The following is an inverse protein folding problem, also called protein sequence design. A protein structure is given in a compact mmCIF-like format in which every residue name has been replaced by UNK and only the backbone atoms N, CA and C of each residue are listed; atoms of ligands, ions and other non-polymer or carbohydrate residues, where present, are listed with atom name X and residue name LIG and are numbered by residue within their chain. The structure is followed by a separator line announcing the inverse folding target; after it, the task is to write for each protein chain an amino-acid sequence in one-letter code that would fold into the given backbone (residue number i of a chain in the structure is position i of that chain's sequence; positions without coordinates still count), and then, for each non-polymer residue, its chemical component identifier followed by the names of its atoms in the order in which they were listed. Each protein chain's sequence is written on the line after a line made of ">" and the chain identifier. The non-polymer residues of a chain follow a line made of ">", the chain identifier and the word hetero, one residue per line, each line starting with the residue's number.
data_IF_529503047005
#
_entry.id   IF_529503047005
#
_cell.length_a   1.000
_cell.length_b   1.000
_cell.length_c   1.000
_cell.angle_alpha   90.00
_cell.angle_beta   90.00
_cell.angle_gamma   90.00
#
_symmetry.space_group_name_H-M   'P 1'
#
loop_
_entity.id
_entity.type
_entity.pdbx_description
1 polymer ?
#
# COMPACT_ATOMS: atom_id res chain seq x y z
N UNK A 1 44.98 21.82 64.02
CA UNK A 1 45.37 21.77 62.41
C UNK A 1 44.71 20.23 61.85
N UNK A 2 43.57 20.58 60.86
CA UNK A 2 42.56 20.72 60.73
C UNK A 2 42.41 19.01 60.01
N UNK A 3 41.60 18.21 60.11
CA UNK A 3 40.41 17.20 59.36
C UNK A 3 40.28 18.05 58.26
N UNK A 4 39.99 17.33 56.80
CA UNK A 4 38.98 18.06 55.63
C UNK A 4 37.91 17.41 55.86
N UNK A 5 36.87 17.92 55.60
CA UNK A 5 35.40 17.64 55.62
C UNK A 5 35.17 16.82 54.83
N UNK A 6 34.32 15.73 55.08
CA UNK A 6 33.04 15.20 53.93
C UNK A 6 32.48 15.70 52.75
N UNK A 7 32.55 15.11 51.24
CA UNK A 7 32.30 15.48 50.63
C UNK A 7 30.80 14.59 50.50
N UNK A 8 29.42 15.14 50.66
CA UNK A 8 28.24 15.02 50.75
C UNK A 8 28.23 14.76 49.31
N UNK A 9 27.00 13.36 49.11
CA UNK A 9 26.29 12.85 47.94
C UNK A 9 25.65 14.31 47.54
N UNK A 10 25.84 15.53 46.70
CA UNK A 10 25.02 16.23 46.39
C UNK A 10 24.20 15.55 45.32
N UNK A 11 23.37 15.37 45.14
CA UNK A 11 21.87 15.60 44.43
C UNK A 11 21.92 14.79 42.64
N UNK A 12 21.15 13.95 43.08
CA UNK A 12 20.29 13.29 41.69
C UNK A 12 19.69 15.06 41.11
N UNK A 13 20.07 15.31 40.15
CA UNK A 13 19.66 16.46 38.75
C UNK A 13 18.91 15.58 38.54
N UNK A 14 17.87 15.07 38.83
CA UNK A 14 16.37 14.49 37.93
C UNK A 14 15.16 15.21 37.79
N UNK A 15 16.06 16.43 37.36
CA UNK A 15 14.99 17.78 36.94
C UNK A 15 14.58 17.88 35.58
N UNK A 16 15.51 17.33 34.73
CA UNK A 16 16.09 17.74 33.70
C UNK A 16 15.48 16.71 32.39
N UNK A 17 14.59 16.34 32.73
CA UNK A 17 13.69 15.09 31.56
C UNK A 17 12.07 15.67 31.32
N UNK A 18 11.57 16.74 31.46
CA UNK A 18 10.09 17.37 31.02
C UNK A 18 10.10 17.57 29.98
N UNK A 19 11.27 18.41 29.06
CA UNK A 19 10.97 18.99 27.57
C UNK A 19 11.45 18.66 26.61
N UNK A 20 12.71 17.69 26.95
CA UNK A 20 12.88 17.15 25.48
C UNK A 20 12.11 15.74 24.53
N UNK A 21 11.49 15.14 25.71
CA UNK A 21 10.50 14.52 24.83
C UNK A 21 9.16 15.36 24.13
N UNK A 22 8.77 16.45 24.67
CA UNK A 22 7.83 17.34 24.46
C UNK A 22 8.57 17.77 22.47
N UNK A 23 9.81 18.30 22.77
CA UNK A 23 10.04 18.97 21.70
C UNK A 23 10.44 17.64 20.37
N UNK A 24 10.65 16.33 20.66
CA UNK A 24 10.87 15.70 19.71
C UNK A 24 9.71 15.08 19.43
N UNK A 25 8.38 15.05 20.16
CA UNK A 25 7.04 14.82 19.44
C UNK A 25 6.80 16.32 18.71
N UNK A 26 6.76 17.42 18.96
CA UNK A 26 6.63 18.26 18.37
C UNK A 26 7.25 17.89 16.80
N UNK A 27 8.88 17.83 16.81
CA UNK A 27 9.50 17.75 15.48
C UNK A 27 8.66 16.14 14.85
N UNK A 28 7.89 15.36 15.71
CA UNK A 28 7.75 13.92 14.80
C UNK A 28 6.25 14.42 14.22
N UNK A 29 5.48 15.27 14.96
CA UNK A 29 4.09 15.81 14.37
C UNK A 29 4.42 16.51 13.32
N UNK A 30 5.36 18.09 13.19
CA UNK A 30 5.89 18.03 11.98
C UNK A 30 6.26 17.14 10.76
N UNK A 31 7.27 15.99 11.27
CA UNK A 31 7.03 15.21 9.88
C UNK A 31 6.51 14.23 9.45
N UNK A 32 5.14 14.09 10.39
CA UNK A 32 3.68 13.41 9.92
C UNK A 32 3.23 14.63 8.94
N UNK A 33 2.86 15.35 9.25
CA UNK A 33 2.35 16.87 8.44
C UNK A 33 2.85 16.67 6.98
N UNK A 34 4.40 16.44 7.07
CA UNK A 34 4.91 16.63 5.52
C UNK A 34 4.91 14.80 5.44
N UNK A 35 4.88 14.50 5.79
CA UNK A 35 4.08 12.87 5.46
C UNK A 35 2.91 12.97 4.56
N UNK A 36 1.55 13.39 5.32
CA UNK A 36 0.59 13.74 4.83
C UNK A 36 0.21 14.64 3.90
N UNK A 37 0.86 15.13 3.86
CA UNK A 37 1.40 16.38 2.46
C UNK A 37 2.17 15.16 1.27
N UNK A 38 2.27 14.41 0.96
CA UNK A 38 2.75 13.27 -0.03
C UNK A 38 1.96 12.71 0.02
N UNK A 39 1.23 11.84 1.20
CA UNK A 39 0.16 11.00 1.28
C UNK A 39 -1.33 11.25 0.47
N UNK A 40 -1.62 12.21 0.50
CA UNK A 40 -2.93 13.11 0.51
C UNK A 40 -2.83 13.44 -1.07
N UNK A 41 -2.25 13.49 -1.57
CA UNK A 41 -2.35 13.46 -3.18
C UNK A 41 -3.50 12.59 -3.92
N UNK A 42 -4.49 13.49 -3.72
CA UNK A 42 -6.28 12.83 -4.96
C UNK A 42 -5.73 11.93 -5.82
N UNK A 43 -4.46 12.34 -6.55
CA UNK A 43 -4.59 11.61 -7.97
C UNK A 43 -3.45 9.99 -8.03
N UNK A 44 -3.34 9.73 -6.72
CA UNK A 44 -2.62 8.94 -5.92
C UNK A 44 -2.97 7.86 -4.91
N UNK A 45 -3.19 6.38 -4.89
CA UNK A 45 -3.54 5.63 -3.83
C UNK A 45 -2.26 5.67 -2.77
N UNK A 46 -2.32 6.16 -1.17
CA UNK A 46 -1.79 6.42 -0.05
C UNK A 46 -0.48 4.94 -0.41
N UNK A 47 0.91 5.34 -0.23
CA UNK A 47 1.67 4.22 -0.20
C UNK A 47 2.11 3.91 1.34
N UNK A 48 2.72 2.43 1.04
CA UNK A 48 2.92 2.29 2.46
C UNK A 48 4.54 2.75 3.02
N UNK A 49 4.50 3.01 4.50
CA UNK A 49 5.64 3.68 4.82
C UNK A 49 6.24 2.43 5.45
N UNK A 50 7.91 2.95 5.63
CA UNK A 50 8.62 1.77 6.53
C UNK A 50 9.17 3.33 7.12
N UNK A 51 9.11 3.30 8.42
CA UNK A 51 10.57 3.90 9.33
C UNK A 51 11.60 3.62 9.51
N UNK A 52 12.63 4.17 9.00
CA UNK A 52 14.15 3.91 9.48
C UNK A 52 14.42 4.96 10.57
N UNK A 53 15.23 4.34 11.72
CA UNK A 53 15.77 4.83 12.52
C UNK A 53 15.30 3.96 14.24
N UNK A 54 16.74 4.64 15.00
CA UNK A 54 16.36 3.82 16.30
C UNK A 54 15.15 3.68 16.81
N UNK A 55 14.63 2.35 17.92
CA UNK A 55 13.79 2.48 18.41
C UNK A 55 12.90 3.11 19.22
N UNK A 56 13.17 4.00 20.03
CA UNK A 56 13.03 5.27 20.53
C UNK A 56 12.15 6.15 19.56
N UNK A 57 12.95 6.59 18.78
CA UNK A 57 12.26 7.47 17.58
C UNK A 57 10.98 6.94 17.04
N UNK A 58 11.64 5.49 16.33
CA UNK A 58 10.10 5.05 16.01
C UNK A 58 8.97 5.16 16.66
N UNK A 59 8.85 4.48 17.67
CA UNK A 59 8.19 5.04 18.58
C UNK A 59 7.30 5.76 19.05
N UNK A 60 8.01 6.97 19.07
CA UNK A 60 7.55 8.68 19.23
C UNK A 60 7.18 8.90 18.24
N UNK A 61 7.51 9.02 16.83
CA UNK A 61 6.93 9.13 15.87
C UNK A 61 5.14 8.35 15.36
N UNK A 62 5.60 6.90 15.71
CA UNK A 62 4.10 5.54 15.81
C UNK A 62 2.76 6.83 16.94
N UNK A 63 3.30 6.92 17.85
CA UNK A 63 2.42 7.86 18.85
C UNK A 63 1.97 9.06 18.28
N UNK A 64 2.24 9.90 17.36
CA UNK A 64 1.87 10.94 16.75
C UNK A 64 1.50 11.22 15.80
N UNK A 65 1.74 9.76 15.05
CA UNK A 65 1.41 9.47 13.18
C UNK A 65 -0.40 9.90 13.11
N UNK A 66 -0.56 10.42 12.45
CA UNK A 66 -2.14 10.41 12.08
C UNK A 66 -2.47 9.02 11.09
N UNK A 67 -1.67 8.78 10.39
CA UNK A 67 -2.21 7.99 9.85
C UNK A 67 -1.17 6.29 10.08
N UNK A 68 -1.44 5.63 11.26
CA UNK A 68 -0.38 4.96 11.60
C UNK A 68 -0.58 3.37 11.16
N UNK A 69 -1.91 2.88 10.09
CA UNK A 69 -1.95 2.25 9.33
C UNK A 69 -1.43 2.24 7.55
N UNK A 70 -0.89 3.09 7.39
CA UNK A 70 0.05 3.41 6.56
C UNK A 70 1.83 3.01 6.89
N UNK A 71 2.15 2.51 7.99
CA UNK A 71 3.16 2.06 8.30
C UNK A 71 3.17 0.56 8.17
N UNK A 72 3.96 -0.05 7.40
CA UNK A 72 4.18 -1.20 7.26
C UNK A 72 5.28 -2.28 7.43
N UNK A 73 6.19 -1.51 8.40
CA UNK A 73 7.53 -1.70 8.89
C UNK A 73 8.40 -0.63 9.53
N UNK A 74 9.42 -1.47 10.27
CA UNK A 74 10.52 -0.41 10.70
C UNK A 74 11.78 -0.86 10.77
N UNK A 75 12.92 -0.24 10.36
CA UNK A 75 14.13 -0.43 10.90
C UNK A 75 14.81 -0.08 12.04
N UNK A 76 14.93 -0.54 12.69
CA UNK A 76 15.73 0.13 14.29
C UNK A 76 16.58 -0.59 14.62
N UNK A 77 17.58 -1.20 13.53
CA UNK A 77 18.67 -2.20 13.52
C UNK A 77 19.83 -1.21 13.17
N UNK A 78 19.72 -0.03 12.80
CA UNK A 78 20.51 1.16 12.33
C UNK A 78 20.98 1.89 13.01
N UNK A 79 22.16 2.06 13.93
CA UNK A 79 21.99 2.75 15.27
C UNK A 79 22.97 4.18 14.45
N UNK A 80 23.32 4.40 13.44
CA UNK A 80 24.10 5.33 12.89
C UNK A 80 22.94 5.84 11.40
N UNK A 81 22.24 6.60 11.73
CA UNK A 81 21.59 6.82 10.33
C UNK A 81 22.50 7.77 9.19
N UNK A 82 23.70 8.19 9.43
CA UNK A 82 24.68 8.38 8.62
C UNK A 82 25.13 7.24 7.78
N UNK A 83 24.50 5.66 7.86
CA UNK A 83 25.49 4.95 6.79
C UNK A 83 24.71 5.25 5.09
N UNK A 84 25.49 4.67 4.21
CA UNK A 84 24.59 4.91 2.98
C UNK A 84 23.43 3.78 2.36
N UNK A 85 22.47 4.62 2.38
CA UNK A 85 21.29 4.28 2.09
C UNK A 85 21.13 2.76 1.67
N UNK A 86 21.83 2.32 0.37
CA UNK A 86 22.37 1.23 -0.01
C UNK A 86 22.74 0.09 0.98
N UNK A 87 22.41 0.38 2.40
CA UNK A 87 22.64 -0.60 3.37
C UNK A 87 21.03 -1.30 4.23
N UNK A 88 20.81 -0.16 3.80
CA UNK A 88 19.41 -0.48 4.37
C UNK A 88 18.26 -0.73 3.23
N UNK A 89 18.77 -1.18 2.03
CA UNK A 89 17.88 -1.34 0.93
C UNK A 89 17.31 -2.90 1.18
N UNK A 90 18.28 -3.85 1.83
CA UNK A 90 17.66 -5.12 2.11
C UNK A 90 17.14 -5.49 2.82
N UNK A 91 17.01 -4.80 3.92
CA UNK A 91 15.92 -5.27 4.88
C UNK A 91 14.70 -4.58 4.68
N UNK A 92 14.79 -3.35 4.13
CA UNK A 92 13.67 -2.43 3.27
C UNK A 92 12.61 -3.78 2.01
N UNK A 93 13.87 -3.93 1.46
CA UNK A 93 13.08 -5.11 0.57
C UNK A 93 12.25 -6.22 1.06
N UNK A 94 13.12 -6.71 2.19
CA UNK A 94 12.27 -7.87 2.91
C UNK A 94 11.19 -7.63 3.17
N UNK A 95 10.84 -6.53 3.99
CA UNK A 95 9.53 -6.32 4.67
C UNK A 95 8.71 -5.98 3.14
N UNK A 96 8.83 -5.32 2.40
CA UNK A 96 8.17 -5.28 1.02
C UNK A 96 7.70 -6.54 0.32
N UNK A 97 8.60 -7.47 0.47
CA UNK A 97 8.24 -8.65 0.26
C UNK A 97 6.89 -9.48 0.92
N UNK A 98 7.06 -9.18 2.07
CA UNK A 98 5.98 -9.30 3.03
C UNK A 98 4.94 -8.84 3.17
N UNK A 99 5.10 -7.67 2.86
CA UNK A 99 4.01 -6.76 2.94
C UNK A 99 3.02 -6.89 1.80
N UNK A 100 3.73 -6.85 0.53
CA UNK A 100 3.31 -7.59 -0.77
C UNK A 100 2.66 -9.04 -0.88
N UNK A 101 3.16 -10.29 -0.31
CA UNK A 101 2.54 -11.22 0.24
C UNK A 101 1.42 -11.29 0.84
N UNK A 102 1.43 -10.62 1.93
CA UNK A 102 0.22 -10.13 2.88
C UNK A 102 -0.87 -9.65 1.82
N UNK A 103 -0.12 -8.69 1.22
CA UNK A 103 -1.88 -8.26 0.03
C UNK A 103 -2.66 -9.21 -0.54
N UNK A 104 -1.34 -9.82 -1.31
CA UNK A 104 -1.79 -10.99 -2.03
C UNK A 104 -2.43 -12.00 -1.60
N UNK A 105 -2.37 -12.63 -0.81
CA UNK A 105 -3.20 -13.19 0.49
C UNK A 105 -4.51 -12.65 0.77
N UNK A 106 -4.56 -11.57 0.93
CA UNK A 106 -5.83 -10.80 1.38
C UNK A 106 -6.44 -10.99 0.24
N UNK A 107 -6.40 -10.35 -0.92
CA UNK A 107 -6.81 -10.03 -2.05
C UNK A 107 -7.39 -11.41 -2.73
N UNK A 108 -6.91 -12.62 -2.43
CA UNK A 108 -7.01 -14.26 -2.82
C UNK A 108 -8.48 -14.72 -1.94
N UNK A 109 -8.48 -14.11 -0.42
CA UNK A 109 -8.96 -14.68 0.14
C UNK A 109 -10.60 -13.66 -0.32
N UNK A 110 -10.40 -12.49 -0.32
CA UNK A 110 -11.63 -11.98 -1.07
C UNK A 110 -12.34 -12.56 -2.77
N UNK A 111 -11.21 -12.94 -3.49
CA UNK A 111 -11.73 -13.69 -4.75
C UNK A 111 -12.13 -14.56 -4.20
N UNK A 112 -12.21 -15.68 -3.07
CA UNK A 112 -12.67 -16.63 -2.54
C UNK A 112 -14.11 -16.41 -2.40
N UNK A 113 -14.31 -15.40 -1.31
CA UNK A 113 -15.27 -15.07 -0.99
C UNK A 113 -16.29 -14.63 -1.45
N UNK A 114 -16.10 -13.76 -2.92
CA UNK A 114 -16.99 -13.20 -3.80
C UNK A 114 -17.15 -14.68 -4.97
N UNK A 115 -16.32 -15.46 -5.17
CA UNK A 115 -16.61 -16.36 -6.07
C UNK A 115 -17.90 -17.15 -5.42
N UNK A 116 -17.07 -17.91 -3.87
CA UNK A 116 -18.60 -18.58 -3.09
C UNK A 116 -19.45 -18.04 -2.89
N UNK A 117 -19.78 -16.62 -2.87
CA UNK A 117 -21.06 -16.23 -3.10
C UNK A 117 -21.81 -15.34 -3.94
N UNK A 118 -21.35 -16.04 -5.58
CA UNK A 118 -21.61 -15.34 -6.98
C UNK A 118 -21.56 -14.32 -7.23
N UNK A 119 -20.91 -13.01 -6.70
CA UNK A 119 -20.18 -12.20 -6.66
C UNK A 119 -19.23 -11.90 -7.76
N UNK A 120 -18.84 -13.12 -8.35
CA UNK A 120 -17.62 -12.72 -9.14
C UNK A 120 -18.02 -13.05 -10.76
N UNK A 121 -17.82 -11.86 -11.61
CA UNK A 121 -17.80 -12.23 -12.83
C UNK A 121 -16.35 -12.22 -13.44
N UNK A 122 -16.60 -13.07 -14.52
CA UNK A 122 -15.49 -13.17 -15.62
C UNK A 122 -15.54 -12.79 -16.89
N UNK A 123 -16.80 -12.52 -17.62
CA UNK A 123 -17.34 -12.10 -18.76
C UNK A 123 -16.65 -10.82 -18.84
N UNK A 124 -16.09 -10.41 -20.12
CA UNK A 124 -15.57 -8.70 -20.60
C UNK A 124 -16.49 -7.98 -20.29
N UNK A 125 -17.73 -8.22 -21.07
CA UNK A 125 -18.97 -7.39 -21.70
C UNK A 125 -19.22 -7.50 -20.30
N UNK A 126 -19.30 -8.09 -19.27
CA UNK A 126 -20.12 -7.93 -18.28
C UNK A 126 -19.47 -7.48 -17.35
N UNK A 127 -17.88 -7.34 -17.46
CA UNK A 127 -17.10 -6.47 -16.20
C UNK A 127 -16.96 -5.12 -16.47
N UNK A 128 -17.27 -5.06 -18.12
CA UNK A 128 -16.90 -3.42 -18.53
C UNK A 128 -18.25 -2.78 -18.30
N UNK A 129 -19.28 -3.49 -18.20
CA UNK A 129 -20.59 -2.89 -17.42
C UNK A 129 -20.86 -2.68 -16.34
N UNK A 130 -20.27 -3.37 -15.40
CA UNK A 130 -19.91 -3.63 -13.91
C UNK A 130 -19.02 -2.01 -13.33
N UNK A 131 -18.02 -2.03 -14.09
CA UNK A 131 -17.05 -0.88 -13.60
C UNK A 131 -18.05 0.40 -14.17
N UNK A 132 -18.26 0.52 -15.47
CA UNK A 132 -18.66 1.41 -15.80
C UNK A 132 -19.43 2.04 -15.15
N UNK A 133 -20.77 1.38 -14.51
CA UNK A 133 -21.86 1.64 -13.60
C UNK A 133 -21.32 1.94 -12.34
N UNK A 134 -20.27 1.82 -11.93
CA UNK A 134 -19.72 2.21 -10.45
C UNK A 134 -19.83 1.03 -9.60
N UNK A 135 -20.16 -0.39 -10.21
CA UNK A 135 -20.87 -1.37 -9.64
C UNK A 135 -19.80 -2.72 -9.26
N UNK A 136 -18.19 -1.97 -9.52
CA UNK A 136 -17.10 -2.38 -9.17
C UNK A 136 -16.60 -2.38 -7.80
N UNK A 137 -16.87 -3.65 -6.58
CA UNK A 137 -15.64 -3.53 -5.47
C UNK A 137 -14.16 -3.62 -5.61
N UNK A 138 -14.07 -4.50 -6.54
CA UNK A 138 -12.34 -4.80 -6.54
C UNK A 138 -12.53 -6.19 -8.43
N UNK A 139 -11.53 -5.43 -8.86
CA UNK A 139 -10.77 -6.07 -9.10
C UNK A 139 -9.43 -7.21 -9.58
N UNK A 140 -9.89 -7.92 -9.38
CA UNK A 140 -8.50 -9.12 -9.90
C UNK A 140 -7.92 -8.76 -10.78
N UNK A 141 -6.84 -8.94 -10.82
CA UNK A 141 -5.87 -8.62 -12.56
C UNK A 141 -4.61 -9.47 -12.28
N UNK A 142 -4.47 -10.45 -12.92
CA UNK A 142 -3.05 -11.30 -13.38
C UNK A 142 -1.91 -10.38 -13.58
N UNK A 143 -1.13 -10.14 -13.09
CA UNK A 143 0.34 -9.22 -13.25
C UNK A 143 0.68 -9.84 -14.55
N UNK A 144 0.87 -8.66 -15.87
CA UNK A 144 1.32 -8.67 -16.93
C UNK A 144 0.67 -9.35 -17.97
N UNK A 145 -0.94 -9.60 -17.46
CA UNK A 145 -2.13 -9.84 -18.32
C UNK A 145 -2.68 -8.83 -18.99
N UNK A 146 -2.29 -8.93 -20.77
CA UNK A 146 -2.43 -8.22 -21.28
C UNK A 146 -3.68 -8.27 -22.27
N UNK A 147 -5.03 -7.88 -22.71
CA UNK A 147 -5.87 -8.67 -23.43
C UNK A 147 -6.41 -7.59 -24.35
N UNK A 148 -5.64 -7.57 -25.94
CA UNK A 148 -6.03 -6.95 -27.09
C UNK A 148 -7.88 -7.31 -27.40
N UNK A 149 -8.35 -5.86 -27.60
CA UNK A 149 -9.54 -6.41 -28.05
C UNK A 149 -10.44 -5.16 -28.27
N UNK A 150 -11.73 -4.90 -29.37
CA UNK A 150 -12.43 -3.88 -29.50
C UNK A 150 -13.41 -3.90 -28.48
N UNK A 151 -13.59 -2.70 -27.54
CA UNK A 151 -14.43 -1.97 -26.68
C UNK A 151 -15.92 -0.74 -27.33
N UNK A 152 -16.95 -1.38 -27.49
CA UNK A 152 -18.40 -0.75 -28.21
C UNK A 152 -19.09 -0.05 -26.85
N UNK A 153 -18.48 0.89 -26.56
CA UNK A 153 -18.79 1.78 -25.36
C UNK A 153 -19.88 2.46 -25.31
N UNK A 154 -20.84 2.25 -26.56
CA UNK A 154 -22.25 2.85 -27.12
C UNK A 154 -23.23 1.51 -26.34
N UNK A 155 -22.98 0.39 -26.97
CA UNK A 155 -23.01 -1.11 -26.24
C UNK A 155 -23.20 -1.34 -25.25
N UNK A 156 -22.01 -1.23 -24.54
CA UNK A 156 -21.40 -2.20 -23.62
C UNK A 156 -21.01 -2.96 -23.74
N UNK A 157 -20.35 -3.46 -25.25
CA UNK A 157 -19.78 -4.96 -25.53
C UNK A 157 -18.13 -5.05 -25.30
N UNK A 158 -17.74 -5.91 -25.15
CA UNK A 158 -16.32 -6.11 -25.23
C UNK A 158 -15.96 -7.17 -26.05
N UNK A 159 -15.32 -7.51 -27.06
CA UNK A 159 -14.93 -8.37 -28.05
C UNK A 159 -13.55 -8.52 -28.25
N UNK A 160 -13.14 -9.36 -27.44
CA UNK A 160 -11.59 -9.84 -27.03
C UNK A 160 -11.33 -10.45 -28.25
N UNK A 161 -9.90 -10.56 -28.78
CA UNK A 161 -8.60 -11.15 -29.57
C UNK A 161 -7.54 -11.33 -28.82
N UNK A 162 -7.11 -12.79 -29.89
CA UNK A 162 -5.49 -13.14 -29.49
C UNK A 162 -4.57 -11.80 -30.00
N UNK A 163 -4.47 -11.21 -30.92
CA UNK A 163 -3.42 -10.63 -31.54
C UNK A 163 -4.27 -8.88 -31.96
N UNK A 164 -3.20 -8.15 -31.20
CA UNK A 164 -3.56 -6.57 -31.93
C UNK A 164 -3.43 -6.31 -33.38
N UNK A 165 -3.99 -6.57 -33.84
CA UNK A 165 -3.87 -6.80 -35.96
C UNK A 165 -5.07 -5.42 -36.19
N UNK A 166 -5.72 -4.81 -35.50
CA UNK A 166 -6.70 -4.08 -36.36
C UNK A 166 -6.55 -2.52 -36.03
N UNK A 167 -6.96 -1.88 -37.35
CA UNK A 167 -6.78 -0.30 -36.46
C UNK A 167 -7.32 0.36 -35.45
N UNK A 168 -8.51 -0.51 -35.46
CA UNK A 168 -9.47 0.11 -34.01
C UNK A 168 -9.88 -0.97 -33.00
N UNK A 169 -8.72 -1.47 -32.85
CA UNK A 169 -8.27 -2.50 -31.85
C UNK A 169 -7.80 -1.38 -30.90
N UNK A 170 -7.93 -1.79 -29.40
CA UNK A 170 -7.08 -1.57 -28.25
C UNK A 170 -6.08 -2.47 -28.01
N UNK A 171 -4.59 -2.30 -28.09
CA UNK A 171 -3.83 -3.18 -27.54
C UNK A 171 -4.13 -3.91 -26.23
N UNK A 172 -5.20 -3.19 -25.27
CA UNK A 172 -5.04 -3.80 -23.96
C UNK A 172 -6.60 -3.36 -23.15
N UNK A 173 -7.98 -4.45 -23.52
CA UNK A 173 -9.13 -3.90 -22.61
C UNK A 173 -8.94 -4.07 -21.49
N UNK A 174 -8.06 -4.78 -20.76
CA UNK A 174 -7.76 -4.91 -19.54
C UNK A 174 -7.63 -3.58 -18.47
N UNK A 175 -6.26 -2.99 -19.49
CA UNK A 175 -5.90 -1.35 -18.82
C UNK A 175 -7.48 -0.34 -19.00
N UNK A 176 -8.08 -0.81 -19.72
CA UNK A 176 -9.55 0.54 -19.73
C UNK A 176 -10.81 -0.24 -18.22
N UNK A 177 -10.55 -1.45 -18.17
CA UNK A 177 -11.03 -1.67 -16.82
C UNK A 177 -10.37 -1.30 -15.62
N UNK A 178 -9.15 -1.15 -15.65
CA UNK A 178 -8.56 -0.30 -14.58
C UNK A 178 -8.90 0.47 -14.24
N UNK A 179 -8.24 1.40 -15.02
CA UNK A 179 -8.73 2.88 -15.19
C UNK A 179 -10.08 3.40 -14.62
N UNK A 180 -11.03 2.99 -15.62
CA UNK A 180 -12.75 2.88 -15.04
C UNK A 180 -12.90 2.49 -13.54
N UNK A 181 -12.46 1.26 -13.03
CA UNK A 181 -12.79 1.11 -12.02
C UNK A 181 -12.15 1.89 -10.97
N UNK A 182 -10.57 1.96 -10.55
CA UNK A 182 -9.80 3.04 -10.16
C UNK A 182 -11.18 4.43 -10.39
N UNK A 183 -11.27 5.14 -11.17
CA UNK A 183 -11.87 6.35 -11.62
C UNK A 183 -13.40 6.06 -10.55
N UNK A 184 -14.13 5.10 -10.42
CA UNK A 184 -14.83 4.11 -9.79
C UNK A 184 -14.84 4.20 -8.34
N UNK A 185 -13.75 4.22 -7.57
CA UNK A 185 -13.21 3.89 -6.35
C UNK A 185 -13.49 2.30 -5.83
N UNK A 186 -13.42 1.51 -6.77
CA UNK A 186 -13.01 0.18 -7.23
C UNK A 186 -11.31 -0.28 -6.48
N UNK A 187 -11.36 -1.15 -5.82
CA UNK A 187 -10.24 -1.88 -5.66
C UNK A 187 -9.77 -2.65 -6.65
N UNK A 188 -7.57 -1.85 -7.26
CA UNK A 188 -6.91 -3.09 -7.74
C UNK A 188 -6.05 -4.13 -7.69
N UNK A 189 -6.48 -5.51 -7.75
CA UNK A 189 -5.42 -6.02 -7.52
C UNK A 189 -5.20 -7.20 -7.90
N UNK A 190 -3.69 -7.05 -8.06
CA UNK A 190 -2.50 -7.44 -9.02
C UNK A 190 -2.17 -8.63 -8.03
N UNK A 191 -2.18 -9.78 -8.55
CA UNK A 191 -1.74 -11.15 -8.57
C UNK A 191 -0.23 -12.02 -9.33
N UNK A 192 0.19 -13.02 -8.53
CA UNK A 192 1.33 -13.13 -9.82
C UNK A 192 0.56 -14.72 -10.54
N UNK A 193 0.83 -15.09 -11.16
CA UNK A 193 0.39 -16.54 -11.79
C UNK A 193 0.10 -17.32 -10.98
N UNK A 194 1.11 -17.50 -10.27
CA UNK A 194 1.12 -18.75 -9.01
C UNK A 194 0.40 -18.40 -7.78
N UNK A 195 -0.15 -17.58 -7.67
CA UNK A 195 -0.74 -16.78 -6.62
C UNK A 195 -2.50 -17.53 -7.15
N UNK A 196 -2.48 -16.73 -8.51
CA UNK A 196 -4.44 -16.85 -9.13
C UNK A 196 -4.26 -18.50 -9.22
N UNK A 197 -3.45 -19.47 -9.48
CA UNK A 197 -3.45 -20.68 -10.30
C UNK A 197 -4.13 -21.12 -11.15
N UNK A 198 -5.24 -21.46 -10.29
CA UNK A 198 -6.43 -21.76 -11.83
C UNK A 198 -7.41 -20.82 -11.64
N UNK A 199 -7.45 -19.91 -10.84
CA UNK A 199 -8.64 -18.81 -10.86
C UNK A 199 -8.17 -17.63 -12.51
N UNK A 200 -9.06 -17.45 -12.92
CA UNK A 200 -9.29 -16.55 -14.30
C UNK A 200 -8.30 -15.22 -13.85
N UNK A 201 -7.57 -15.17 -15.54
CA UNK A 201 -6.51 -13.88 -15.10
C UNK A 201 -7.52 -12.58 -14.89
N UNK A 202 -8.45 -12.63 -15.46
CA UNK A 202 -9.49 -10.82 -15.33
C UNK A 202 -10.53 -11.59 -14.13
N UNK A 203 -11.19 -11.04 -13.24
CA UNK A 203 -12.07 -11.24 -12.97
C UNK A 203 -12.71 -10.24 -11.48
N UNK A 204 -13.85 -9.56 -11.69
CA UNK A 204 -14.44 -8.46 -10.76
C UNK A 204 -15.51 -8.81 -10.18
N UNK A 205 -15.47 -8.97 -8.93
CA UNK A 205 -16.28 -8.51 -7.55
C UNK A 205 -16.99 -7.72 -7.54
N UNK A 206 -18.43 -7.70 -7.63
CA UNK A 206 -19.04 -6.66 -7.41
C UNK A 206 -19.49 -6.04 -5.87
N UNK A 207 -20.61 -5.37 -6.05
CA UNK A 207 -20.76 -4.34 -4.80
C UNK A 207 -22.42 -5.51 -4.02
N UNK A 208 -23.34 -5.75 -5.30
CA UNK A 208 -24.40 -6.92 -4.70
C UNK A 208 -24.46 -7.60 -6.04
#
# INVERSE_FOLDING_TARGET
>A
MESPFSFAAEGLDRAQIPNDTGYLKEFFNRVDKSLQEIQNNPERKRLPVIIVGDARNAAFFKEVCDQPTDIVGEITTVPDLKVPAEKIIPEVQAMLVEYRLNRAKTALHHLTQARDAHQLLTDFSTIFRAVAEGNAVRLFVRQGYIQPGIIDFDQKIVTVHDDATASDMTDDVVDTFIELGMQQGGEICFLSAEQLGEEKPLSLQTRY
#
